data_IF_824558912194
#
_entry.id   IF_824558912194
#
_cell.length_a   1.000
_cell.length_b   1.000
_cell.length_c   1.000
_cell.angle_alpha   90.00
_cell.angle_beta   90.00
_cell.angle_gamma   90.00
#
_symmetry.space_group_name_H-M   'P 1'
#
loop_
_entity.id
_entity.type
_entity.pdbx_description
1 polymer ?
#
# COMPACT_ATOMS: atom_id res chain seq x y z
N UNK A 1 -30.28 81.62 32.63
CA UNK A 1 -30.28 81.18 34.14
C UNK A 1 -29.94 79.46 34.13
N UNK A 2 -28.82 78.89 34.05
CA UNK A 2 -28.07 78.29 34.91
C UNK A 2 -28.86 77.28 35.82
N UNK A 3 -28.57 75.92 35.49
CA UNK A 3 -27.64 74.84 36.59
C UNK A 3 -27.81 73.97 35.96
N UNK A 4 -26.62 73.45 35.93
CA UNK A 4 -25.77 72.23 35.56
C UNK A 4 -25.89 71.15 36.37
N UNK A 5 -25.88 69.70 35.29
CA UNK A 5 -24.99 68.59 35.46
C UNK A 5 -25.76 67.40 36.36
N UNK A 6 -26.43 66.40 35.38
CA UNK A 6 -25.84 65.04 35.91
C UNK A 6 -24.97 64.12 34.50
N UNK A 7 -23.89 63.73 34.63
CA UNK A 7 -23.43 62.43 34.06
C UNK A 7 -24.61 61.26 34.28
N UNK A 8 -24.60 60.71 32.76
CA UNK A 8 -24.36 59.39 33.78
C UNK A 8 -24.24 58.48 32.17
N UNK A 9 -22.73 58.06 32.08
CA UNK A 9 -22.17 57.08 31.72
C UNK A 9 -23.12 55.86 31.30
N UNK A 10 -23.17 55.18 30.66
CA UNK A 10 -23.29 53.70 30.74
C UNK A 10 -22.83 53.44 29.46
N UNK A 11 -21.78 52.28 29.68
CA UNK A 11 -20.89 52.48 28.51
C UNK A 11 -21.58 50.90 28.39
N UNK A 12 -21.69 50.99 27.14
CA UNK A 12 -22.08 49.57 26.16
C UNK A 12 -21.05 48.96 26.48
N UNK A 13 -21.10 47.61 26.89
CA UNK A 13 -20.36 46.62 26.70
C UNK A 13 -20.56 45.76 25.89
N UNK A 14 -19.96 46.24 24.95
CA UNK A 14 -20.34 45.27 23.73
C UNK A 14 -19.03 43.28 24.22
N UNK A 15 -20.02 43.08 25.02
CA UNK A 15 -19.30 41.46 25.17
C UNK A 15 -19.34 40.71 23.68
N UNK A 16 -18.45 40.45 23.27
CA UNK A 16 -17.74 39.75 22.01
C UNK A 16 -17.46 38.74 22.99
N UNK A 17 -18.37 37.75 22.98
CA UNK A 17 -17.76 36.27 23.41
C UNK A 17 -17.39 35.70 22.33
N UNK A 18 -15.96 36.03 21.92
CA UNK A 18 -15.10 35.23 21.55
C UNK A 18 -15.02 33.65 22.40
N UNK A 19 -15.72 33.02 21.88
CA UNK A 19 -15.93 31.54 21.86
C UNK A 19 -14.54 31.20 20.96
N UNK A 20 -13.48 31.28 21.51
CA UNK A 20 -12.51 30.06 20.42
C UNK A 20 -12.59 29.29 21.02
N UNK A 21 -13.25 28.34 20.32
CA UNK A 21 -13.62 26.68 20.47
C UNK A 21 -12.30 26.72 19.67
N UNK A 22 -11.02 26.99 20.23
CA UNK A 22 -9.89 25.77 19.87
C UNK A 22 -9.88 24.45 20.46
N UNK A 23 -11.19 24.20 19.74
CA UNK A 23 -10.85 22.09 19.74
C UNK A 23 -9.60 21.93 18.85
N UNK A 24 -8.85 22.01 19.25
CA UNK A 24 -7.51 21.49 18.47
C UNK A 24 -8.17 19.84 18.14
N UNK A 25 -8.34 19.71 16.86
CA UNK A 25 -8.79 18.08 16.54
C UNK A 25 -7.13 17.64 16.55
N UNK A 26 -7.32 16.95 18.03
CA UNK A 26 -6.73 15.80 18.16
C UNK A 26 -7.11 14.31 17.00
N UNK A 27 -6.30 14.48 15.63
CA UNK A 27 -6.70 14.43 14.65
C UNK A 27 -7.59 12.67 14.96
N UNK A 28 -8.40 12.79 14.67
CA UNK A 28 -8.99 10.87 14.44
C UNK A 28 -8.22 9.98 14.06
N UNK A 29 -7.63 9.51 15.05
CA UNK A 29 -6.80 8.47 14.36
C UNK A 29 -7.22 7.37 13.87
N UNK A 30 -7.21 6.75 12.72
CA UNK A 30 -7.69 5.76 12.27
C UNK A 30 -7.20 5.03 12.31
N UNK A 31 -8.56 4.07 13.24
CA UNK A 31 -8.20 2.59 14.06
C UNK A 31 -7.93 1.37 12.89
N UNK A 32 -8.21 1.36 11.76
CA UNK A 32 -8.23 0.35 10.77
C UNK A 32 -6.82 0.65 10.37
N UNK A 33 -6.54 1.81 10.20
CA UNK A 33 -4.92 1.85 9.52
C UNK A 33 -3.75 1.49 10.55
N UNK A 34 -3.83 1.86 11.57
CA UNK A 34 -3.23 1.51 12.67
C UNK A 34 -2.76 -0.13 13.00
N UNK A 35 -4.08 -0.67 13.03
CA UNK A 35 -4.19 -2.07 13.35
C UNK A 35 -3.59 -3.32 12.00
N UNK A 36 -3.93 -2.53 10.67
CA UNK A 36 -2.94 -2.88 9.79
C UNK A 36 -1.83 -2.97 9.92
N UNK A 37 -1.34 -1.63 10.02
CA UNK A 37 0.27 -1.33 10.01
C UNK A 37 0.41 -2.72 11.07
N UNK A 38 0.21 -2.02 12.71
CA UNK A 38 0.23 -3.22 13.57
C UNK A 38 0.55 -5.02 13.16
N UNK A 39 -0.35 -5.62 12.48
CA UNK A 39 -0.52 -6.57 11.57
C UNK A 39 0.63 -7.06 10.67
N UNK A 40 1.33 -6.20 9.98
CA UNK A 40 2.27 -6.49 8.83
C UNK A 40 3.07 -6.34 9.87
N UNK A 41 3.38 -5.22 10.28
CA UNK A 41 4.62 -5.19 11.11
C UNK A 41 5.09 -6.56 11.75
N UNK A 42 4.01 -7.45 12.44
CA UNK A 42 4.06 -8.45 12.90
C UNK A 42 4.84 -9.29 11.57
N UNK A 43 4.23 -9.48 10.22
CA UNK A 43 4.77 -10.04 9.34
C UNK A 43 6.39 -9.78 8.84
N UNK A 44 6.25 -8.37 8.92
CA UNK A 44 7.74 -8.42 8.73
C UNK A 44 8.79 -8.63 9.76
N UNK A 45 8.54 -9.05 11.09
CA UNK A 45 9.21 -9.10 12.30
C UNK A 45 9.63 -10.95 12.33
N UNK A 46 8.87 -11.49 12.14
CA UNK A 46 8.51 -13.34 11.60
C UNK A 46 9.24 -13.42 10.62
N UNK A 47 9.77 -12.44 9.14
CA UNK A 47 9.88 -12.64 8.19
C UNK A 47 11.14 -12.01 7.54
N UNK A 48 11.88 -11.48 8.41
CA UNK A 48 13.21 -10.74 8.79
C UNK A 48 14.12 -11.20 7.70
N UNK A 49 14.31 -12.52 7.42
CA UNK A 49 15.32 -12.94 6.35
C UNK A 49 15.12 -12.65 4.60
N UNK A 50 13.43 -12.93 4.68
CA UNK A 50 12.86 -12.12 3.36
C UNK A 50 12.53 -10.86 3.19
N UNK A 51 13.19 -9.99 4.27
CA UNK A 51 12.87 -8.48 4.06
C UNK A 51 14.57 -7.84 3.39
N UNK A 52 14.29 -7.28 2.33
CA UNK A 52 15.57 -6.62 1.86
C UNK A 52 15.04 -4.99 1.62
N UNK A 53 16.48 -4.43 1.13
CA UNK A 53 16.55 -2.93 0.88
C UNK A 53 17.09 -2.76 -0.31
N UNK A 54 15.99 -1.95 -1.11
CA UNK A 54 16.44 -1.62 -3.10
C UNK A 54 17.21 -0.29 -2.48
N UNK A 55 18.50 0.21 -2.46
CA UNK A 55 19.05 1.86 -1.78
C UNK A 55 18.84 2.53 -3.29
N UNK A 56 18.81 1.77 -4.35
CA UNK A 56 18.33 2.90 -5.54
C UNK A 56 17.33 3.81 -5.17
N UNK A 57 16.37 2.67 -4.89
CA UNK A 57 15.16 3.26 -5.14
C UNK A 57 14.70 3.72 -3.62
N UNK A 58 15.43 3.26 -2.58
CA UNK A 58 15.15 3.67 -0.97
C UNK A 58 13.61 2.72 -0.72
N UNK A 59 13.75 1.84 -1.08
CA UNK A 59 12.54 0.60 -0.66
C UNK A 59 13.01 -0.37 0.00
N UNK A 60 11.92 -0.40 1.10
CA UNK A 60 12.16 -1.76 1.38
C UNK A 60 11.04 -2.94 0.49
N UNK A 61 11.21 -4.35 1.11
CA UNK A 61 10.78 -5.24 0.39
C UNK A 61 10.89 -6.89 1.20
N UNK A 62 9.66 -6.83 1.18
CA UNK A 62 9.25 -8.55 1.89
C UNK A 62 8.97 -9.31 0.51
N UNK A 63 9.91 -10.44 0.23
CA UNK A 63 10.19 -11.09 -0.56
C UNK A 63 8.68 -12.17 -0.11
N UNK A 64 7.79 -12.94 -0.96
CA UNK A 64 7.13 -13.84 -0.95
C UNK A 64 7.50 -15.59 -1.58
N UNK A 65 7.09 -16.61 -1.29
CA UNK A 65 7.69 -17.78 -1.60
C UNK A 65 7.93 -17.73 -2.98
N UNK A 66 7.09 -17.51 -3.94
CA UNK A 66 7.47 -18.06 -5.39
C UNK A 66 7.64 -16.53 -6.21
N UNK A 67 8.59 -15.86 -5.54
CA UNK A 67 9.70 -14.60 -5.81
C UNK A 67 9.02 -13.25 -6.34
N UNK A 68 7.38 -12.96 -5.84
CA UNK A 68 6.58 -11.82 -5.70
C UNK A 68 7.37 -11.15 -4.56
N UNK A 69 7.55 -9.93 -4.91
CA UNK A 69 7.61 -9.01 -3.91
C UNK A 69 6.55 -8.00 -3.29
N UNK A 70 6.32 -7.44 -2.10
CA UNK A 70 5.51 -6.31 -1.74
C UNK A 70 6.47 -5.53 -0.98
N UNK A 71 6.42 -4.31 -1.68
CA UNK A 71 7.87 -3.10 -1.59
C UNK A 71 7.19 -1.73 -1.26
N UNK A 72 7.85 -0.95 -0.23
CA UNK A 72 7.39 0.31 0.27
C UNK A 72 8.61 1.07 0.19
N UNK A 73 7.89 2.81 0.31
CA UNK A 73 9.82 3.74 0.46
C UNK A 73 9.47 3.66 1.84
N UNK A 74 11.24 3.93 1.96
CA UNK A 74 11.79 4.51 3.40
C UNK A 74 11.51 6.20 3.16
N UNK A 75 11.44 6.65 2.18
CA UNK A 75 11.03 7.96 1.73
C UNK A 75 10.56 8.66 0.78
N UNK A 76 9.35 8.99 0.89
CA UNK A 76 8.04 9.78 0.21
C UNK A 76 8.47 10.87 -0.88
N UNK A 77 9.45 11.18 -0.96
CA UNK A 77 10.36 12.10 -1.61
C UNK A 77 11.46 11.62 -2.45
N UNK A 78 11.86 10.08 -2.36
CA UNK A 78 13.29 9.86 -3.00
C UNK A 78 12.55 9.46 -4.50
N UNK A 79 11.08 9.23 -4.94
CA UNK A 79 10.47 8.86 -6.22
C UNK A 79 9.44 8.45 -6.16
N UNK A 80 8.36 8.96 -7.29
CA UNK A 80 6.65 8.77 -7.12
C UNK A 80 6.80 7.23 -6.77
N UNK A 81 7.59 6.49 -6.34
CA UNK A 81 6.95 5.11 -5.98
C UNK A 81 6.56 4.75 -4.57
N UNK A 82 5.92 4.87 -3.81
CA UNK A 82 5.51 4.61 -2.82
C UNK A 82 5.18 3.25 -1.77
N UNK A 83 4.55 2.41 -2.70
CA UNK A 83 4.33 1.16 -3.15
C UNK A 83 4.38 0.37 -4.40
N UNK A 84 5.15 -0.74 -3.76
CA UNK A 84 5.00 -1.41 -5.61
C UNK A 84 4.69 -3.05 -5.06
N UNK A 85 3.54 -3.64 -5.70
CA UNK A 85 3.64 -5.02 -6.50
C UNK A 85 4.24 -5.17 -7.64
N UNK A 86 5.01 -6.40 -6.97
CA UNK A 86 5.97 -6.58 -8.11
C UNK A 86 5.98 -8.01 -8.10
N UNK A 87 5.40 -8.94 -9.28
CA UNK A 87 5.80 -10.11 -9.79
C UNK A 87 6.37 -10.33 -11.04
N UNK A 88 7.18 -11.65 -10.66
CA UNK A 88 8.19 -12.03 -11.82
C UNK A 88 6.87 -12.34 -13.33
N UNK A 89 7.30 -11.68 -14.23
CA UNK A 89 6.76 -11.71 -15.33
C UNK A 89 6.66 -13.17 -16.45
N UNK A 90 7.88 -13.90 -16.08
CA UNK A 90 8.18 -15.13 -16.61
C UNK A 90 6.99 -16.09 -16.41
N UNK A 91 6.09 -16.06 -15.32
CA UNK A 91 4.77 -16.80 -15.71
C UNK A 91 3.94 -16.74 -16.59
N UNK A 92 3.84 -15.13 -16.45
CA UNK A 92 2.60 -14.73 -17.37
C UNK A 92 3.12 -14.94 -18.79
N UNK A 93 4.54 -14.57 -19.27
CA UNK A 93 5.08 -14.82 -20.59
C UNK A 93 4.95 -15.99 -20.58
N UNK A 94 5.13 -17.36 -20.06
CA UNK A 94 4.98 -18.50 -20.51
C UNK A 94 3.90 -18.58 -20.70
N UNK A 95 2.59 -18.02 -19.71
CA UNK A 95 0.97 -18.27 -20.53
C UNK A 95 0.56 -17.47 -21.21
N UNK A 96 1.79 -17.01 -22.45
CA UNK A 96 1.42 -16.60 -23.59
C UNK A 96 0.96 -14.49 -23.69
N UNK A 97 1.12 -13.67 -22.47
CA UNK A 97 1.55 -12.46 -22.56
C UNK A 97 2.63 -12.00 -23.16
N UNK A 98 2.01 -11.01 -23.74
CA UNK A 98 3.03 -10.44 -24.79
C UNK A 98 3.43 -8.82 -23.92
N UNK A 99 4.09 -8.63 -22.90
CA UNK A 99 4.39 -7.27 -22.10
C UNK A 99 4.50 -6.48 -23.02
N UNK A 100 5.17 -6.37 -24.46
CA UNK A 100 5.05 -4.73 -25.01
C UNK A 100 3.74 -4.93 -25.59
N UNK A 101 2.45 -5.21 -25.32
CA UNK A 101 1.37 -4.41 -25.50
C UNK A 101 0.37 -4.48 -24.46
N UNK A 102 1.27 -4.42 -23.23
CA UNK A 102 0.65 -4.05 -21.88
C UNK A 102 1.18 -2.49 -21.76
N UNK A 103 0.20 -1.61 -21.09
CA UNK A 103 0.38 -0.47 -20.95
C UNK A 103 0.97 -0.27 -19.97
N UNK A 104 1.63 0.57 -19.90
CA UNK A 104 3.28 0.86 -18.59
C UNK A 104 1.81 2.02 -17.56
N UNK A 105 0.93 2.65 -17.83
CA UNK A 105 0.28 3.37 -16.85
C UNK A 105 -0.74 2.04 -15.86
N UNK A 106 -0.93 1.13 -16.55
CA UNK A 106 -1.55 -0.17 -15.67
C UNK A 106 -0.16 -1.12 -14.92
N UNK A 107 0.43 -1.28 -15.97
CA UNK A 107 1.94 -2.34 -15.06
C UNK A 107 3.18 -2.17 -16.17
N UNK A 108 4.10 -1.74 -15.25
CA UNK A 108 4.99 -1.49 -15.67
C UNK A 108 5.92 -2.90 -15.90
N UNK A 109 6.59 -2.94 -17.23
CA UNK A 109 7.87 -4.42 -17.12
C UNK A 109 8.98 -3.54 -17.28
N UNK A 110 9.97 -4.33 -16.49
CA UNK A 110 11.27 -4.10 -16.16
C UNK A 110 11.62 -5.69 -16.49
N UNK A 111 12.92 -5.80 -17.74
CA UNK A 111 13.34 -6.62 -18.49
C UNK A 111 14.41 -7.11 -17.01
N UNK A 112 14.78 -8.13 -16.93
CA UNK A 112 15.72 -8.94 -16.67
C UNK A 112 17.07 -7.94 -16.43
N UNK A 113 18.14 -7.80 -14.94
CA UNK A 113 18.81 -6.65 -15.35
C UNK A 113 20.11 -7.49 -14.33
N UNK A 114 21.08 -6.91 -14.26
CA UNK A 114 22.32 -6.83 -13.28
C UNK A 114 22.40 -5.50 -12.32
N UNK A 115 22.07 -5.95 -10.94
CA UNK A 115 21.33 -4.86 -10.10
C UNK A 115 22.45 -4.56 -9.30
N UNK A 116 23.11 -4.01 -8.78
CA UNK A 116 24.04 -4.11 -7.72
C UNK A 116 24.55 -5.70 -7.39
N UNK A 117 25.13 -6.48 -8.55
CA UNK A 117 26.22 -7.20 -8.62
C UNK A 117 24.77 -8.82 -8.42
N UNK A 118 23.16 -8.02 -8.59
CA UNK A 118 22.25 -9.32 -8.52
C UNK A 118 21.92 -9.48 -9.63
N UNK A 119 21.54 -10.80 -9.84
CA UNK A 119 20.69 -11.08 -11.30
C UNK A 119 19.14 -10.74 -10.39
N UNK A 120 18.21 -9.70 -11.98
CA UNK A 120 17.04 -9.46 -11.46
C UNK A 120 16.01 -10.47 -12.59
N UNK A 121 15.17 -10.78 -12.49
CA UNK A 121 14.50 -11.70 -13.14
C UNK A 121 13.49 -10.64 -14.32
N UNK A 122 13.09 -11.07 -15.31
CA UNK A 122 11.81 -10.11 -15.92
C UNK A 122 10.16 -9.99 -14.96
N UNK A 123 10.01 -8.38 -14.54
CA UNK A 123 9.17 -8.64 -13.51
C UNK A 123 7.90 -7.39 -14.53
N UNK A 124 6.73 -7.76 -13.87
CA UNK A 124 5.80 -6.84 -13.76
C UNK A 124 5.64 -6.40 -12.60
N UNK A 125 5.21 -5.03 -12.79
CA UNK A 125 5.44 -4.04 -11.28
C UNK A 125 3.82 -3.07 -11.31
N UNK A 126 2.98 -2.83 -10.25
CA UNK A 126 2.33 -2.32 -10.25
C UNK A 126 2.80 -1.19 -9.29
N UNK A 127 2.77 0.35 -9.75
CA UNK A 127 3.88 1.21 -8.69
C UNK A 127 2.35 1.63 -7.97
N UNK A 128 2.25 2.43 -6.92
CA UNK A 128 1.43 3.63 -6.14
C UNK A 128 2.08 4.57 -5.56
N UNK A 129 1.71 5.95 -5.98
CA UNK A 129 2.47 7.11 -5.49
C UNK A 129 1.10 7.49 -4.24
N UNK A 130 1.87 8.49 -3.38
CA UNK A 130 1.12 9.00 -2.23
C UNK A 130 1.01 10.58 -1.96
N UNK A 131 1.68 11.17 -3.08
CA UNK A 131 1.78 12.15 -3.01
C UNK A 131 3.07 12.92 -1.97
N UNK A 132 4.16 13.33 -2.60
CA UNK A 132 5.63 13.33 -2.28
C UNK A 132 5.34 14.35 -0.88
N UNK A 133 5.51 13.82 0.26
CA UNK A 133 5.84 14.76 1.25
C UNK A 133 6.79 13.43 2.22
N UNK A 134 8.23 14.49 2.30
CA UNK A 134 9.60 14.22 2.53
C UNK A 134 9.08 13.53 3.72
N UNK A 135 9.47 12.22 4.15
CA UNK A 135 9.37 11.33 5.35
C UNK A 135 10.96 10.61 5.32
N UNK A 136 11.15 10.98 6.52
CA UNK A 136 12.58 9.72 6.54
C UNK A 136 12.30 8.58 8.04
N UNK A 137 12.26 7.23 7.11
CA UNK A 137 11.92 6.11 7.98
C UNK A 137 13.40 5.67 8.88
N UNK A 138 13.18 5.02 10.01
CA UNK A 138 14.03 4.04 10.68
C UNK A 138 13.39 2.90 10.56
N UNK A 139 13.72 1.79 9.37
CA UNK A 139 13.73 0.61 9.57
C UNK A 139 12.84 0.15 8.31
N UNK A 140 12.42 -1.25 8.10
CA UNK A 140 11.21 -1.29 7.82
C UNK A 140 10.20 -0.81 8.23
N UNK A 141 10.15 -1.37 9.13
CA UNK A 141 8.94 -1.46 10.04
C UNK A 141 8.16 -0.32 9.97
N UNK A 142 9.03 0.81 10.73
CA UNK A 142 8.71 2.17 11.00
C UNK A 142 8.44 3.06 9.38
N UNK A 143 9.12 2.26 8.28
CA UNK A 143 8.33 2.89 6.90
C UNK A 143 7.44 2.55 6.84
N UNK A 144 6.78 1.04 6.61
CA UNK A 144 5.25 1.13 6.93
C UNK A 144 4.49 1.68 7.88
N UNK A 145 4.49 1.65 8.98
CA UNK A 145 3.53 2.26 9.85
C UNK A 145 3.38 3.59 9.56
N UNK A 146 4.46 4.72 9.09
CA UNK A 146 4.51 6.27 9.07
C UNK A 146 3.67 5.93 7.86
N UNK A 147 3.81 5.50 6.32
CA UNK A 147 2.73 5.53 5.00
C UNK A 147 1.45 5.16 5.52
N UNK A 148 1.68 4.23 6.38
CA UNK A 148 -0.40 4.04 6.69
C UNK A 148 -0.91 4.74 7.60
N UNK A 149 0.28 6.01 7.89
CA UNK A 149 -0.68 6.79 8.39
C UNK A 149 -0.95 8.28 7.48
N UNK A 150 -0.70 8.10 6.46
CA UNK A 150 -1.50 9.02 5.74
C UNK A 150 -2.24 8.82 5.00
N UNK A 151 -3.28 9.99 4.92
CA UNK A 151 -4.93 10.02 5.11
C UNK A 151 -5.52 9.31 3.51
N UNK A 152 -4.40 9.65 2.22
CA UNK A 152 -4.76 8.86 0.94
C UNK A 152 -4.27 7.36 1.01
N UNK A 153 -3.58 6.79 1.79
CA UNK A 153 -3.44 5.22 2.07
C UNK A 153 -4.66 4.85 1.99
N UNK A 154 -5.32 3.91 0.76
CA UNK A 154 -6.80 3.25 0.56
C UNK A 154 -6.72 1.98 1.39
N UNK A 155 -6.95 1.98 2.53
CA UNK A 155 -7.09 0.67 3.25
C UNK A 155 -8.58 0.49 4.03
N UNK A 156 -8.79 -0.88 4.10
CA UNK A 156 -10.15 -1.06 4.08
C UNK A 156 -9.74 -2.88 5.50
N UNK A 157 -10.97 -3.18 5.97
CA UNK A 157 -10.49 -4.44 6.89
C UNK A 157 -11.87 -5.32 6.59
N UNK A 158 -12.11 -6.26 6.04
CA UNK A 158 -12.72 -7.09 6.11
C UNK A 158 -13.07 -7.99 7.30
N UNK A 159 -13.84 -7.76 7.59
CA UNK A 159 -14.60 -9.25 9.17
C UNK A 159 -14.47 -10.34 8.80
N UNK A 160 -14.95 -10.71 6.93
CA UNK A 160 -15.66 -12.42 6.91
C UNK A 160 -14.01 -13.24 6.95
N UNK A 161 -13.21 -12.35 6.02
CA UNK A 161 -11.41 -13.19 6.09
C UNK A 161 -10.28 -12.56 7.18
N UNK A 162 -11.13 -11.62 8.08
CA UNK A 162 -10.02 -11.29 9.10
C UNK A 162 -8.94 -10.90 8.46
N UNK A 163 -9.18 -9.64 6.89
CA UNK A 163 -7.36 -9.31 7.29
C UNK A 163 -8.02 -7.60 6.23
N UNK A 164 -6.51 -7.09 6.24
CA UNK A 164 -6.74 -6.09 5.90
C UNK A 164 -5.87 -5.98 4.44
N UNK A 165 -6.70 -4.55 3.66
CA UNK A 165 -6.50 -4.99 2.27
C UNK A 165 -5.79 -3.21 2.23
N UNK A 166 -4.39 -3.24 0.96
CA UNK A 166 -4.05 -2.15 0.47
C UNK A 166 -4.74 -1.86 -0.93
N UNK A 167 -5.56 -1.40 -1.35
CA UNK A 167 -6.11 -1.06 -3.03
C UNK A 167 -5.01 -0.22 -3.80
N UNK A 168 -4.28 -0.52 -4.22
CA UNK A 168 -3.37 0.16 -5.51
C UNK A 168 -3.76 1.06 -6.39
N UNK A 169 -5.05 0.23 -6.89
CA UNK A 169 -5.72 0.90 -8.14
C UNK A 169 -6.75 0.24 -8.11
N UNK A 170 -7.72 0.38 -9.03
CA UNK A 170 -9.06 -0.54 -9.73
C UNK A 170 -8.32 -1.62 -10.21
N UNK A 171 -8.69 -2.86 -9.18
CA UNK A 171 -8.46 -4.64 -9.64
C UNK A 171 -6.84 -4.91 -9.21
N UNK A 172 -6.25 -3.78 -8.47
CA UNK A 172 -5.10 -4.12 -7.99
C UNK A 172 -4.78 -3.63 -6.11
N UNK A 173 -4.85 -5.17 -5.46
CA UNK A 173 -4.99 -5.22 -3.94
C UNK A 173 -3.96 -6.46 -3.76
N UNK A 174 -2.99 -5.63 -2.20
CA UNK A 174 -2.54 -6.57 -1.08
C UNK A 174 -3.63 -6.68 -0.44
N UNK A 175 -3.90 -8.13 0.31
CA UNK A 175 -3.97 -8.07 1.53
C UNK A 175 -3.09 -9.07 2.57
N UNK A 176 -3.33 -8.78 3.21
CA UNK A 176 -2.76 -9.61 4.36
C UNK A 176 -3.31 -9.85 6.14
N UNK A 177 -3.50 -10.88 5.98
CA UNK A 177 -4.32 -11.27 7.59
C UNK A 177 -3.92 -10.90 8.57
N UNK A 178 -5.16 -10.42 9.34
CA UNK A 178 -4.85 -9.82 11.00
C UNK A 178 -4.03 -10.53 11.69
N UNK A 179 -3.81 -11.65 11.83
CA UNK A 179 -3.01 -12.40 12.70
C UNK A 179 -2.17 -13.70 11.62
N UNK A 180 -1.03 -14.10 11.62
CA UNK A 180 -0.42 -15.14 11.25
C UNK A 180 -0.67 -16.08 11.47
N UNK A 181 -0.92 -16.78 10.74
CA UNK A 181 -1.36 -18.17 10.79
C UNK A 181 -3.05 -18.31 10.56
N UNK A 182 -3.53 -17.43 11.51
CA UNK A 182 -5.36 -17.28 11.26
C UNK A 182 -5.68 -18.08 10.29
N UNK A 183 -5.31 -17.35 9.01
CA UNK A 183 -6.21 -17.50 7.94
C UNK A 183 -5.60 -18.53 6.97
N UNK A 184 -5.89 -19.63 6.05
CA UNK A 184 -5.35 -20.61 4.85
C UNK A 184 -4.33 -19.48 4.16
N UNK A 185 -4.51 -18.66 4.07
CA UNK A 185 -2.92 -17.66 3.38
C UNK A 185 -3.34 -16.05 3.96
N UNK A 186 -1.90 -15.91 4.23
CA UNK A 186 -1.41 -14.72 5.12
C UNK A 186 -1.49 -13.59 4.28
N UNK A 187 -0.72 -13.72 3.18
CA UNK A 187 -0.44 -12.59 2.05
C UNK A 187 -1.79 -12.67 0.86
N UNK A 188 -2.22 -11.82 0.16
CA UNK A 188 -3.04 -12.37 -0.86
C UNK A 188 -2.87 -11.01 -1.85
N UNK A 189 -2.21 -11.59 -3.25
CA UNK A 189 -2.04 -10.32 -4.25
C UNK A 189 -3.42 -10.84 -4.89
N UNK A 190 -3.68 -9.75 -5.46
CA UNK A 190 -5.14 -9.46 -6.38
C UNK A 190 -4.64 -8.73 -7.66
N UNK A 191 -4.36 -9.14 -8.69
CA UNK A 191 -4.36 -8.14 -10.21
C UNK A 191 -5.01 -7.96 -11.26
N UNK A 192 -6.08 -6.94 -11.84
CA UNK A 192 -6.96 -6.38 -12.94
C UNK A 192 -6.28 -7.24 -14.26
N UNK A 193 -7.13 -8.47 -14.31
CA UNK A 193 -6.47 -9.74 -15.60
C UNK A 193 -6.84 -8.56 -16.75
N UNK A 194 -7.70 -7.71 -16.94
CA UNK A 194 -7.90 -7.22 -18.31
C UNK A 194 -6.90 -6.73 -18.83
N UNK A 195 -5.77 -6.06 -18.66
CA UNK A 195 -4.81 -5.66 -19.24
C UNK A 195 -3.86 -6.84 -20.48
N UNK A 196 -3.52 -8.14 -18.86
CA UNK A 196 -2.92 -9.31 -19.30
C UNK A 196 -3.67 -10.29 -20.45
N UNK A 197 -5.08 -10.14 -20.24
CA UNK A 197 -5.77 -10.86 -21.30
C UNK A 197 -5.45 -9.60 -22.63
N UNK A 198 -5.79 -8.76 -22.51
CA UNK A 198 -5.71 -7.94 -23.75
C UNK A 198 -3.91 -7.78 -24.75
N UNK A 199 -2.82 -8.45 -23.77
CA UNK A 199 -2.21 -9.23 -23.60
C UNK A 199 -1.69 -10.69 -24.44
N UNK A 200 -2.35 -11.10 -24.19
CA UNK A 200 -2.46 -12.73 -24.66
C UNK A 200 -2.48 -13.44 -23.75
N UNK A 201 -2.84 -13.48 -22.47
CA UNK A 201 -2.60 -13.84 -21.38
C UNK A 201 -3.82 -15.26 -21.64
N UNK A 202 -3.36 -16.61 -21.81
CA UNK A 202 -3.92 -17.88 -21.64
C UNK A 202 -3.83 -18.02 -20.34
N UNK A 203 -5.56 -18.24 -19.88
CA UNK A 203 -6.22 -18.27 -18.51
C UNK A 203 -6.10 -19.40 -18.19
N UNK A 204 -5.86 -20.67 -18.99
CA UNK A 204 -5.63 -22.26 -18.55
C UNK A 204 -4.40 -22.32 -17.83
N UNK A 205 -3.08 -21.70 -18.56
CA UNK A 205 -1.70 -22.18 -18.72
C UNK A 205 -1.38 -21.16 -16.81
N UNK A 206 -1.82 -19.72 -16.86
CA UNK A 206 -1.76 -19.27 -15.56
C UNK A 206 -1.97 -19.59 -14.39
N UNK A 207 -3.30 -20.75 -14.38
CA UNK A 207 -3.56 -21.43 -13.20
C UNK A 207 -2.32 -22.43 -12.82
N UNK A 208 -1.70 -22.80 -13.88
CA UNK A 208 -0.51 -23.74 -13.76
C UNK A 208 0.73 -23.27 -12.76
N UNK A 209 0.67 -21.81 -13.00
CA UNK A 209 1.60 -20.84 -12.03
C UNK A 209 1.17 -20.58 -10.51
N UNK A 210 -0.20 -21.23 -10.31
CA UNK A 210 -0.71 -20.57 -8.72
C UNK A 210 -1.60 -19.24 -8.97
N UNK A 211 -1.91 -18.59 -9.81
CA UNK A 211 -2.50 -17.46 -9.89
C UNK A 211 -4.27 -18.52 -10.06
N UNK A 212 -4.99 -17.78 -9.47
CA UNK A 212 -6.45 -18.20 -9.94
C UNK A 212 -7.44 -17.66 -10.49
N UNK A 213 -7.75 -17.54 -11.92
CA UNK A 213 -8.40 -16.20 -11.92
C UNK A 213 -10.32 -16.49 -11.78
N UNK A 214 -10.35 -15.00 -11.21
CA UNK A 214 -12.09 -14.80 -11.09
C UNK A 214 -12.47 -14.34 -12.43
N UNK A 215 -13.60 -14.73 -13.23
CA UNK A 215 -14.31 -14.56 -14.67
C UNK A 215 -15.18 -13.16 -14.18
N UNK A 216 -15.75 -13.02 -12.42
CA UNK A 216 -16.79 -12.34 -11.72
C UNK A 216 -16.10 -11.21 -11.77
N UNK A 217 -15.23 -11.20 -11.40
CA UNK A 217 -14.50 -9.82 -10.95
C UNK A 217 -13.14 -9.01 -11.95
N UNK A 218 -13.36 -10.09 -12.79
CA UNK A 218 -11.91 -10.22 -13.69
C UNK A 218 -10.45 -9.80 -13.49
N UNK A 219 -10.35 -10.59 -12.05
CA UNK A 219 -8.99 -10.88 -11.74
C UNK A 219 -8.22 -11.82 -11.66
N UNK A 220 -6.91 -12.09 -11.22
CA UNK A 220 -5.97 -12.93 -10.83
C UNK A 220 -5.57 -12.65 -9.37
N UNK A 221 -5.74 -14.03 -9.09
CA UNK A 221 -5.53 -14.14 -7.47
C UNK A 221 -4.26 -15.07 -7.05
N UNK A 222 -3.10 -14.68 -6.14
CA UNK A 222 -2.18 -15.44 -5.80
C UNK A 222 -2.15 -15.17 -4.45
N UNK A 223 -2.06 -16.66 -3.62
CA UNK A 223 -2.07 -16.59 -2.17
C UNK A 223 -0.67 -16.77 -1.95
N UNK A 224 -0.50 -16.73 -0.41
CA UNK A 224 0.85 -17.00 0.03
C UNK A 224 0.68 -16.83 1.65
N UNK A 225 1.53 -18.25 1.84
CA UNK A 225 1.56 -18.52 3.32
C UNK A 225 3.22 -18.11 3.87
N UNK A 226 3.16 -17.21 4.70
CA UNK A 226 4.50 -16.60 4.91
C UNK A 226 4.78 -16.82 6.68
N UNK A 227 3.63 -17.67 7.01
CA UNK A 227 3.71 -17.89 8.74
C UNK A 227 4.67 -19.62 8.69
N UNK A 228 4.69 -19.91 7.57
CA UNK A 228 5.99 -21.28 7.80
C UNK A 228 6.88 -21.24 6.73
N UNK A 229 7.58 -19.64 6.86
CA UNK A 229 9.01 -20.10 6.26
C UNK A 229 9.92 -19.92 7.06
N UNK A 230 10.14 -20.57 8.41
CA UNK A 230 11.11 -20.61 9.47
C UNK A 230 12.37 -21.13 9.39
#
# INVERSE_FOLDING_TARGET
MLKTKAVVISTIILGVALTATGCGNKGNVDETKVKASESFVNIIKENKKEIGFHAELSHWGLKLPTGEKFEWTKDTSANEIDFAMVVPADQFTKAGVDVTKIDSKELVFKPAANEGGMETPNLLIKPYNLNDKKQNSNGAEDAFKRLLKVQEVPVSYDANSKSYALNLAEGYRVNWTEKLGENPSDIIFTLKAEPLIKAGLDINKISGEGWAYSKENNTLVKEFKVSENK
#
